data_IF_024412193273
#
_entry.id   IF_024412193273
#
_cell.length_a   1.000
_cell.length_b   1.000
_cell.length_c   1.000
_cell.angle_alpha   90.00
_cell.angle_beta   90.00
_cell.angle_gamma   90.00
#
_symmetry.space_group_name_H-M   'P 1'
#
loop_
_entity.id
_entity.type
_entity.pdbx_description
1 polymer ?
#
# COMPACT_ATOMS: atom_id res chain seq x y z
N UNK A 1 -20.97 0.17 -3.97
CA UNK A 1 -20.54 0.28 -5.43
C UNK A 1 -19.09 1.27 -4.98
N UNK A 2 -18.39 0.89 -6.08
CA UNK A 2 -17.39 1.50 -5.68
C UNK A 2 -17.17 2.33 -6.63
N UNK A 3 -16.34 3.50 -6.31
CA UNK A 3 -16.04 4.27 -6.90
C UNK A 3 -14.24 4.72 -7.07
N UNK A 4 -14.34 5.76 -8.35
CA UNK A 4 -12.54 5.79 -8.40
C UNK A 4 -11.94 6.14 -6.78
N UNK A 5 -12.64 7.48 -6.39
CA UNK A 5 -12.34 8.30 -4.84
C UNK A 5 -12.56 7.25 -3.99
N UNK A 6 -13.22 6.03 -4.30
CA UNK A 6 -12.96 5.04 -2.97
C UNK A 6 -12.17 4.45 -2.99
N UNK A 7 -11.60 3.97 -4.44
CA UNK A 7 -10.39 3.18 -4.67
C UNK A 7 -9.26 4.10 -4.42
N UNK A 8 -8.94 5.44 -4.54
CA UNK A 8 -7.97 6.09 -4.42
C UNK A 8 -7.85 5.99 -2.49
N UNK A 9 -8.92 6.36 -2.04
CA UNK A 9 -8.93 6.36 -0.69
C UNK A 9 -8.48 4.93 0.27
N UNK A 10 -8.46 3.76 -0.29
CA UNK A 10 -8.11 2.41 -0.30
C UNK A 10 -6.91 2.67 -0.17
N UNK A 11 -6.13 2.72 -1.76
CA UNK A 11 -4.89 2.99 -2.01
C UNK A 11 -3.92 3.56 -1.15
N UNK A 12 -4.40 4.40 -0.64
CA UNK A 12 -4.52 5.52 0.58
C UNK A 12 -3.98 4.69 1.52
N UNK A 13 -4.77 4.20 2.13
CA UNK A 13 -4.93 3.91 3.76
C UNK A 13 -3.91 2.70 3.79
N UNK A 14 -4.04 1.73 2.33
CA UNK A 14 -2.58 0.65 1.98
C UNK A 14 -1.12 0.93 2.22
N UNK A 15 -1.13 2.54 1.38
CA UNK A 15 -0.04 2.95 1.48
C UNK A 15 0.77 3.47 2.68
N UNK A 16 -0.12 4.04 3.76
CA UNK A 16 -0.15 4.61 5.17
C UNK A 16 0.20 3.35 5.93
N UNK A 17 -0.54 2.51 6.16
CA UNK A 17 -0.70 0.87 6.81
C UNK A 17 1.01 0.41 6.15
N UNK A 18 1.28 0.45 5.35
CA UNK A 18 2.81 -0.03 4.93
C UNK A 18 3.65 0.85 5.49
N UNK A 19 3.61 1.84 5.72
CA UNK A 19 5.09 2.87 6.13
C UNK A 19 4.70 2.43 7.26
N UNK A 20 3.26 2.20 7.89
CA UNK A 20 3.43 2.19 9.12
C UNK A 20 4.23 0.54 10.25
N UNK A 21 4.11 -0.22 8.89
CA UNK A 21 4.42 -1.57 9.42
C UNK A 21 5.69 -1.51 10.21
N UNK A 22 6.65 -2.59 10.95
CA UNK A 22 7.88 -2.25 11.10
C UNK A 22 8.59 -2.38 10.01
N UNK A 23 9.78 -2.06 9.48
CA UNK A 23 11.01 -1.88 8.78
C UNK A 23 11.68 -3.48 8.79
N UNK A 24 10.71 -4.63 8.72
CA UNK A 24 11.77 -5.99 8.51
C UNK A 24 12.83 -5.51 8.44
N UNK A 25 13.28 -5.57 7.38
CA UNK A 25 14.81 -5.16 6.49
C UNK A 25 15.50 -4.27 7.48
N UNK A 26 14.94 -2.71 8.04
CA UNK A 26 15.97 -2.61 9.40
C UNK A 26 16.01 -3.14 10.34
N UNK A 27 15.29 -4.30 11.02
CA UNK A 27 15.05 -4.83 12.01
C UNK A 27 16.08 -6.04 12.05
N UNK A 28 16.09 -6.58 10.81
CA UNK A 28 17.29 -7.29 10.40
C UNK A 28 18.82 -7.48 10.09
N UNK A 29 18.75 -5.95 9.17
CA UNK A 29 20.21 -4.98 8.75
C UNK A 29 20.46 -4.29 10.06
N UNK A 30 19.85 -3.69 11.28
CA UNK A 30 20.69 -2.97 12.35
C UNK A 30 20.92 -3.91 13.52
N UNK A 31 21.07 -5.52 13.61
CA UNK A 31 21.20 -6.47 14.15
C UNK A 31 20.52 -6.97 15.21
N UNK A 32 20.48 -8.36 15.67
CA UNK A 32 19.73 -9.27 16.35
C UNK A 32 20.12 -8.58 17.94
N UNK A 33 19.29 -7.48 18.29
CA UNK A 33 18.74 -7.43 19.43
C UNK A 33 17.82 -8.25 20.04
N UNK A 34 18.40 -9.42 20.83
CA UNK A 34 17.94 -10.47 21.44
C UNK A 34 16.23 -10.27 21.84
N UNK A 35 15.60 -11.24 21.75
CA UNK A 35 13.92 -10.87 22.47
C UNK A 35 14.32 -10.89 23.90
N UNK A 36 15.77 -11.32 24.80
CA UNK A 36 15.89 -11.38 25.83
C UNK A 36 15.66 -10.18 26.64
N UNK A 37 15.32 -9.88 27.48
CA UNK A 37 15.59 -8.52 28.16
C UNK A 37 17.23 -7.85 28.56
N UNK A 38 17.24 -6.59 28.59
CA UNK A 38 18.05 -6.15 28.90
C UNK A 38 18.53 -6.23 30.60
N UNK A 39 19.57 -6.51 30.64
CA UNK A 39 20.14 -6.44 32.28
C UNK A 39 20.10 -5.33 32.56
N UNK A 40 18.96 -4.94 33.91
CA UNK A 40 18.44 -3.83 34.03
C UNK A 40 20.13 -3.39 35.49
N UNK A 41 20.04 -2.53 34.58
CA UNK A 41 21.48 -1.65 35.14
C UNK A 41 20.92 -0.45 35.76
N UNK A 42 20.51 0.01 36.86
CA UNK A 42 19.84 1.07 37.44
C UNK A 42 19.94 2.47 37.04
N UNK A 43 19.03 3.19 37.04
CA UNK A 43 18.56 3.96 35.66
C UNK A 43 19.43 5.67 36.53
N UNK A 44 19.96 6.08 35.45
CA UNK A 44 20.11 7.57 35.71
C UNK A 44 20.09 8.11 34.51
N UNK A 45 18.75 8.55 34.13
CA UNK A 45 18.63 10.26 33.84
C UNK A 45 19.09 10.16 31.95
N UNK A 46 18.03 10.05 31.19
CA UNK A 46 18.48 11.17 29.94
C UNK A 46 17.03 11.34 29.26
N UNK A 47 16.81 12.19 30.19
CA UNK A 47 15.86 13.45 29.09
C UNK A 47 15.96 13.94 28.45
N UNK A 48 15.84 13.56 26.85
CA UNK A 48 16.15 14.30 26.09
C UNK A 48 14.96 14.53 24.61
N UNK A 49 14.20 15.59 25.22
CA UNK A 49 13.11 15.54 24.34
C UNK A 49 13.62 16.42 22.90
N UNK A 50 14.11 15.12 21.99
CA UNK A 50 14.35 15.93 20.75
C UNK A 50 12.87 15.54 20.29
N UNK A 51 12.58 17.03 19.65
CA UNK A 51 10.72 17.22 18.63
C UNK A 51 10.27 15.64 18.44
N UNK A 52 9.57 14.86 19.19
CA UNK A 52 8.88 13.86 18.94
C UNK A 52 8.25 13.53 17.63
N UNK A 53 8.52 13.05 16.64
CA UNK A 53 7.93 13.19 15.25
C UNK A 53 6.67 11.37 16.16
N UNK A 54 5.66 12.15 16.52
CA UNK A 54 4.52 11.02 17.13
C UNK A 54 4.69 9.75 15.69
N UNK A 55 5.43 8.81 16.36
CA UNK A 55 5.30 7.75 15.18
C UNK A 55 3.93 7.08 15.66
N UNK A 56 2.74 7.04 14.67
CA UNK A 56 1.76 6.26 14.87
C UNK A 56 2.61 5.14 14.99
N UNK A 57 1.47 4.36 16.32
CA UNK A 57 1.69 2.81 16.62
C UNK A 57 1.34 1.82 15.50
N UNK A 58 1.43 0.76 15.53
CA UNK A 58 1.48 -0.34 14.44
C UNK A 58 0.13 -0.80 13.91
N UNK A 59 -0.02 -0.91 12.71
CA UNK A 59 -1.01 -1.03 12.23
C UNK A 59 -2.26 -2.01 12.79
N UNK A 60 -3.14 -1.89 12.91
CA UNK A 60 -4.36 -3.11 13.18
C UNK A 60 -4.00 -4.51 12.54
N UNK A 61 -4.52 -5.75 12.77
CA UNK A 61 -4.45 -6.71 11.99
C UNK A 61 -6.07 -6.53 10.83
N UNK A 62 -6.79 -5.81 11.03
CA UNK A 62 -7.93 -5.56 9.73
C UNK A 62 -7.29 -4.37 8.49
N UNK A 63 -6.28 -3.63 9.24
CA UNK A 63 -5.97 -2.83 8.23
C UNK A 63 -4.93 -3.71 7.26
N UNK A 64 -3.95 -5.11 7.89
CA UNK A 64 -2.97 -5.66 6.99
C UNK A 64 -3.81 -6.22 6.30
N UNK A 65 -5.42 -6.80 6.80
CA UNK A 65 -5.87 -7.61 5.92
C UNK A 65 -6.33 -6.88 4.45
N UNK A 66 -7.16 -5.54 5.08
CA UNK A 66 -7.34 -4.47 3.86
C UNK A 66 -6.28 -3.83 3.03
N UNK A 67 -5.05 -3.66 3.25
CA UNK A 67 -3.73 -3.69 2.87
C UNK A 67 -3.21 -4.79 1.71
N UNK A 68 -3.41 -5.95 2.41
CA UNK A 68 -3.75 -7.38 0.94
C UNK A 68 -4.27 -7.35 -0.04
N UNK A 69 -5.83 -7.28 0.41
CA UNK A 69 -6.47 -7.28 -0.74
C UNK A 69 -6.11 -5.89 -1.63
N UNK A 70 -5.84 -4.93 -1.45
CA UNK A 70 -5.84 -3.88 -2.13
C UNK A 70 -4.72 -3.48 -2.83
N UNK A 71 -2.94 -4.74 -2.56
CA UNK A 71 -2.35 -4.73 -3.02
C UNK A 71 -2.73 -5.94 -4.10
N UNK A 72 -3.51 -6.78 -4.34
CA UNK A 72 -3.91 -7.49 -4.98
C UNK A 72 -4.75 -6.43 -6.55
N UNK A 73 -5.69 -5.80 -6.36
CA UNK A 73 -5.84 -4.83 -7.34
C UNK A 73 -5.16 -4.32 -8.09
N UNK A 74 -3.77 -4.37 -7.73
CA UNK A 74 -2.59 -3.17 -8.70
C UNK A 74 -2.30 -4.17 -9.96
N UNK A 75 -2.75 -5.72 -9.13
CA UNK A 75 -2.43 -6.70 -10.42
C UNK A 75 -3.07 -6.63 -11.90
N UNK A 76 -4.38 -5.67 -11.61
CA UNK A 76 -5.60 -5.25 -13.12
C UNK A 76 -4.65 -4.15 -13.41
N UNK A 77 -3.86 -3.61 -13.37
CA UNK A 77 -2.84 -2.34 -13.99
C UNK A 77 -1.93 -2.65 -14.69
N UNK A 78 -1.57 -2.28 -15.94
CA UNK A 78 -0.55 -2.65 -16.28
C UNK A 78 0.80 -1.13 -15.39
N UNK A 79 2.09 -2.19 -15.86
CA UNK A 79 2.82 -1.45 -14.82
C UNK A 79 2.69 0.31 -14.69
N UNK A 80 2.69 1.23 -15.67
CA UNK A 80 2.91 2.28 -16.14
C UNK A 80 1.67 3.06 -14.78
N UNK A 81 0.53 2.40 -15.44
CA UNK A 81 -0.67 2.45 -14.09
C UNK A 81 -0.20 2.15 -12.89
N UNK A 82 0.26 1.02 -12.45
CA UNK A 82 0.57 0.78 -11.22
C UNK A 82 1.10 1.82 -10.18
N UNK A 83 2.60 2.01 -11.49
CA UNK A 83 3.34 2.64 -10.89
C UNK A 83 2.76 4.13 -10.52
N UNK A 84 1.71 4.81 -11.11
CA UNK A 84 1.54 6.14 -11.19
C UNK A 84 0.27 6.25 -10.15
N UNK A 85 -0.58 5.25 -9.86
CA UNK A 85 -1.55 4.78 -8.92
C UNK A 85 -0.86 4.98 -7.53
N UNK A 86 0.02 4.29 -7.31
CA UNK A 86 0.63 4.08 -6.13
C UNK A 86 1.60 4.71 -5.48
N UNK A 87 2.27 5.56 -6.71
CA UNK A 87 2.77 6.84 -5.98
C UNK A 87 2.17 7.79 -5.70
N UNK A 88 1.23 8.20 -6.08
CA UNK A 88 0.35 8.95 -5.65
C UNK A 88 -0.43 8.82 -4.23
N UNK A 89 -0.80 7.38 -4.17
CA UNK A 89 -1.33 7.07 -3.16
C UNK A 89 -0.18 6.70 -1.69
N UNK A 90 0.86 7.01 -2.23
CA UNK A 90 2.04 7.06 -1.18
C UNK A 90 2.91 8.40 -0.81
N UNK A 91 1.41 9.71 -1.32
CA UNK A 91 1.86 10.32 -0.96
C UNK A 91 2.71 11.62 -2.22
N UNK A 92 3.04 11.30 -2.93
CA UNK A 92 3.39 12.16 -3.82
C UNK A 92 3.21 12.50 -5.02
N UNK A 93 3.25 14.26 -4.71
CA UNK A 93 1.97 15.31 -5.47
C UNK A 93 2.07 14.98 -7.21
N UNK A 94 0.82 14.94 -7.89
CA UNK A 94 1.14 14.74 -9.04
C UNK A 94 1.84 15.92 -10.05
N UNK A 95 2.20 16.96 -9.28
CA UNK A 95 3.04 17.85 -10.04
C UNK A 95 4.30 17.62 -9.41
N UNK A 96 4.70 16.94 -8.25
CA UNK A 96 6.33 16.07 -8.22
C UNK A 96 6.11 15.00 -9.11
N UNK A 97 5.61 14.02 -9.53
CA UNK A 97 5.54 13.20 -10.24
C UNK A 97 5.66 13.45 -11.31
N UNK A 98 4.88 14.09 -12.35
CA UNK A 98 5.04 15.26 -13.36
C UNK A 98 6.09 15.43 -13.85
N UNK A 99 6.72 16.36 -13.30
CA UNK A 99 8.34 16.88 -13.22
C UNK A 99 9.62 15.76 -13.43
N UNK A 100 8.94 14.53 -12.41
CA UNK A 100 10.06 13.47 -12.66
C UNK A 100 9.76 12.54 -13.94
N UNK A 101 8.70 12.73 -14.42
CA UNK A 101 8.56 11.84 -15.77
C UNK A 101 8.65 12.39 -16.68
N UNK A 102 8.53 13.81 -16.86
CA UNK A 102 8.58 14.58 -17.98
C UNK A 102 7.61 15.00 -18.79
N UNK A 103 6.66 15.08 -18.17
CA UNK A 103 5.00 15.86 -18.75
C UNK A 103 4.14 16.80 -17.66
N UNK A 104 3.47 17.12 -18.50
CA UNK A 104 2.09 17.85 -18.13
C UNK A 104 1.38 17.05 -16.79
N UNK A 105 1.43 18.09 -15.78
CA UNK A 105 0.63 17.45 -14.33
C UNK A 105 -0.98 17.23 -14.39
N UNK A 106 -1.33 17.25 -15.26
CA UNK A 106 -2.78 17.31 -15.90
C UNK A 106 -2.86 15.82 -16.40
N UNK A 107 -1.42 15.36 -17.13
CA UNK A 107 -1.32 13.48 -17.91
C UNK A 107 -1.42 12.92 -16.82
N UNK A 108 -0.90 13.41 -15.41
CA UNK A 108 -0.71 11.95 -14.44
C UNK A 108 -2.19 11.73 -13.58
N UNK A 109 -2.51 13.11 -12.94
CA UNK A 109 -4.02 13.05 -12.85
C UNK A 109 -4.62 12.06 -13.55
N UNK A 110 -5.26 12.58 -14.46
CA UNK A 110 -5.90 11.50 -16.02
C UNK A 110 -5.34 10.29 -16.16
N UNK A 111 -4.36 10.17 -15.80
CA UNK A 111 -3.64 8.52 -15.98
C UNK A 111 -4.46 7.92 -14.89
N UNK A 112 -3.91 8.33 -13.15
CA UNK A 112 -4.20 7.95 -12.48
C UNK A 112 -5.76 7.96 -12.07
N UNK A 113 -7.07 8.96 -12.67
CA UNK A 113 -8.15 8.56 -12.65
C UNK A 113 -8.87 7.17 -13.70
N UNK A 114 -8.16 6.95 -14.67
CA UNK A 114 -8.36 6.30 -16.01
C UNK A 114 -7.78 4.37 -14.73
N UNK A 115 -6.74 4.72 -14.30
CA UNK A 115 -6.23 3.14 -13.27
C UNK A 115 -7.29 3.25 -12.27
N UNK A 116 -7.81 4.16 -11.45
CA UNK A 116 -8.52 4.14 -10.35
C UNK A 116 -10.12 3.54 -11.20
N UNK A 117 -10.09 3.95 -12.06
CA UNK A 117 -12.03 3.59 -12.56
C UNK A 117 -11.77 2.26 -13.25
N UNK A 118 -10.55 1.34 -13.87
CA UNK A 118 -9.82 0.04 -14.12
C UNK A 118 -10.43 -0.93 -12.74
N UNK A 119 -10.10 -0.43 -11.81
CA UNK A 119 -10.09 -0.92 -10.31
C UNK A 119 -11.43 -1.48 -10.07
N UNK A 120 -12.00 0.12 -10.06
CA UNK A 120 -14.18 0.16 -9.28
C UNK A 120 -14.67 -0.59 -10.30
N UNK A 121 -14.07 -1.09 -11.87
CA UNK A 121 -14.95 -1.55 -13.13
C UNK A 121 -14.93 -2.99 -12.40
N UNK A 122 -13.71 -3.48 -12.02
CA UNK A 122 -13.43 -4.83 -11.46
C UNK A 122 -14.23 -5.19 -10.46
N UNK A 123 -13.74 -4.00 -9.02
CA UNK A 123 -14.61 -4.66 -7.81
C UNK A 123 -16.52 -4.56 -7.88
N UNK A 124 -16.83 -4.13 -8.77
CA UNK A 124 -18.20 -3.94 -8.79
C UNK A 124 -18.58 -5.19 -10.10
N UNK A 125 -17.76 -5.80 -10.64
CA UNK A 125 -18.27 -6.88 -11.48
C UNK A 125 -18.89 -8.18 -9.93
N UNK A 126 -19.63 -8.57 -10.52
CA UNK A 126 -19.97 -10.09 -9.58
C UNK A 126 -19.08 -11.13 -9.61
N UNK A 127 -18.93 -11.64 -8.45
CA UNK A 127 -17.85 -12.60 -8.79
C UNK A 127 -17.88 -13.82 -9.49
N UNK A 128 -18.85 -13.51 -10.36
CA UNK A 128 -19.38 -14.70 -10.90
C UNK A 128 -18.24 -15.30 -12.02
N UNK A 129 -17.01 -15.41 -12.14
CA UNK A 129 -15.67 -15.33 -12.90
C UNK A 129 -14.92 -16.12 -12.69
N UNK A 130 -14.73 -16.80 -11.03
CA UNK A 130 -14.27 -17.83 -10.54
C UNK A 130 -14.29 -19.52 -10.75
N UNK A 131 -15.95 -19.54 -11.48
CA UNK A 131 -15.72 -21.01 -11.26
C UNK A 131 -16.65 -21.77 -12.26
N UNK A 132 -16.34 -21.41 -13.47
CA UNK A 132 -16.68 -22.02 -14.81
C UNK A 132 -16.14 -22.57 -16.32
N UNK A 133 -14.35 -22.70 -15.48
CA UNK A 133 -13.53 -23.61 -16.39
C UNK A 133 -12.96 -24.83 -15.05
N UNK A 134 -14.51 -25.30 -14.78
CA UNK A 134 -14.07 -27.42 -14.20
C UNK A 134 -14.18 -28.26 -15.61
N UNK A 135 -13.54 -28.91 -15.78
CA UNK A 135 -13.44 -29.94 -16.84
C UNK A 135 -14.04 -30.35 -17.65
N UNK A 136 -13.38 -29.95 -19.13
CA UNK A 136 -14.11 -30.54 -20.20
C UNK A 136 -12.92 -31.83 -20.49
N UNK A 137 -12.88 -32.84 -19.44
CA UNK A 137 -13.50 -33.50 -20.56
C UNK A 137 -12.29 -34.25 -21.70
N UNK A 138 -11.71 -35.15 -21.11
CA UNK A 138 -10.11 -36.06 -21.56
C UNK A 138 -11.29 -37.95 -21.40
N UNK A 139 -11.97 -38.45 -21.48
CA UNK A 139 -12.01 -39.87 -21.11
C UNK A 139 -12.99 -40.19 -22.61
N UNK A 140 -12.00 -41.00 -23.47
CA UNK A 140 -12.05 -42.10 -23.62
C UNK A 140 -10.62 -42.09 -24.76
#
# INVERSE_FOLDING_TARGET
>A
MWTGELVAARLEEAADTLRRLPDTETKYRLGLRSAWPDVVRESVAVQASTGVRVRLGPPSPGAIDRLEATIGWLSLLTEAQRRIAWALASGISAARLARMIGCHRNTIANRQAAALRIIAGHLNQPAAQGAGACVQDMGV
#
